data_IF_630603960553
#
_entry.id   IF_630603960553
#
_cell.length_a   1.000
_cell.length_b   1.000
_cell.length_c   1.000
_cell.angle_alpha   90.00
_cell.angle_beta   90.00
_cell.angle_gamma   90.00
#
_symmetry.space_group_name_H-M   'P 1'
#
loop_
_entity.id
_entity.type
_entity.pdbx_description
1 polymer ?
#
# COMPACT_ATOMS: atom_id res chain seq x y z
N UNK A 1 9.37 -20.82 12.10
CA UNK A 1 9.98 -19.78 11.09
C UNK A 1 9.44 -18.59 11.60
N UNK A 2 8.28 -17.96 11.20
CA UNK A 2 7.64 -16.66 11.41
C UNK A 2 7.87 -16.64 12.89
N UNK A 3 7.68 -17.17 13.98
CA UNK A 3 7.31 -16.63 15.33
C UNK A 3 8.71 -16.63 16.24
N UNK A 4 10.03 -17.08 15.94
CA UNK A 4 11.34 -16.65 15.95
C UNK A 4 11.80 -14.93 15.03
N UNK A 5 11.15 -14.84 13.79
CA UNK A 5 11.67 -13.63 13.47
C UNK A 5 10.38 -12.89 14.19
N UNK A 6 9.48 -12.99 14.62
CA UNK A 6 8.44 -11.77 15.34
C UNK A 6 8.85 -11.52 16.60
N UNK A 7 8.81 -12.81 17.16
CA UNK A 7 9.78 -12.19 18.61
C UNK A 7 10.94 -11.26 18.87
N UNK A 8 12.00 -12.05 17.79
CA UNK A 8 12.90 -11.34 17.65
C UNK A 8 12.81 -9.54 17.31
N UNK A 9 11.73 -9.58 16.63
CA UNK A 9 11.58 -8.03 16.13
C UNK A 9 11.20 -7.26 17.28
N UNK A 10 10.10 -8.14 18.05
CA UNK A 10 9.73 -7.52 19.59
C UNK A 10 10.90 -7.24 20.77
N UNK A 11 11.62 -7.73 20.74
CA UNK A 11 12.76 -7.96 21.86
C UNK A 11 13.55 -6.85 21.30
N UNK A 12 14.15 -6.36 20.55
CA UNK A 12 14.52 -5.85 19.60
C UNK A 12 13.84 -4.09 19.38
N UNK A 13 12.22 -4.43 19.62
CA UNK A 13 11.74 -2.90 19.29
C UNK A 13 11.94 -2.11 20.84
N UNK A 14 12.41 -1.09 20.72
CA UNK A 14 13.43 0.08 21.82
C UNK A 14 11.86 1.13 21.40
N UNK A 15 11.92 2.29 22.47
CA UNK A 15 10.95 3.18 22.68
C UNK A 15 11.07 3.96 21.30
N UNK A 16 10.03 4.46 21.14
CA UNK A 16 9.98 5.16 19.60
C UNK A 16 9.90 4.81 18.39
N UNK A 17 10.21 3.42 18.26
CA UNK A 17 9.71 2.81 16.88
C UNK A 17 8.25 2.57 16.94
N UNK A 18 7.71 3.06 15.82
CA UNK A 18 6.30 2.79 15.20
C UNK A 18 5.83 2.23 14.19
N UNK A 19 6.62 1.75 13.51
CA UNK A 19 6.22 0.29 12.57
C UNK A 19 7.88 -0.59 11.96
N UNK A 20 7.28 -1.08 11.30
CA UNK A 20 8.56 -2.48 10.64
C UNK A 20 8.39 -2.12 9.29
N UNK A 21 9.89 -2.04 8.54
CA UNK A 21 9.79 -2.18 7.43
C UNK A 21 10.62 -3.63 7.20
N UNK A 22 10.16 -4.74 6.55
CA UNK A 22 10.08 -6.24 6.59
C UNK A 22 10.97 -6.43 5.17
N UNK A 23 12.50 -6.03 5.00
CA UNK A 23 13.30 -6.43 4.14
C UNK A 23 13.68 -7.36 3.51
N UNK A 24 12.41 -8.37 2.61
CA UNK A 24 12.71 -9.18 2.70
C UNK A 24 11.42 -10.02 1.12
N UNK A 25 11.60 -10.14 0.31
CA UNK A 25 10.84 -11.01 -0.66
C UNK A 25 9.87 -12.01 -0.05
N UNK A 26 10.55 -13.40 0.30
CA UNK A 26 9.72 -14.25 1.09
C UNK A 26 10.25 -14.69 2.37
N UNK A 27 8.89 -15.05 3.13
CA UNK A 27 7.90 -15.49 2.98
C UNK A 27 6.97 -13.67 3.27
N UNK A 28 5.94 -13.94 2.13
CA UNK A 28 4.65 -12.36 2.13
C UNK A 28 3.29 -13.10 3.26
N UNK A 29 3.73 -14.42 2.80
CA UNK A 29 2.39 -14.43 4.25
C UNK A 29 2.65 -15.57 5.82
N UNK A 30 2.17 -16.13 6.28
CA UNK A 30 1.84 -17.00 6.96
C UNK A 30 0.44 -17.30 7.76
N UNK A 31 0.28 -18.98 7.09
CA UNK A 31 -0.73 -19.48 7.07
C UNK A 31 -1.77 -18.58 6.00
N UNK A 32 -2.98 -18.22 6.81
CA UNK A 32 -3.90 -17.20 5.79
C UNK A 32 -4.07 -15.70 6.02
N UNK A 33 -2.74 -15.37 7.21
CA UNK A 33 -2.50 -14.06 7.06
C UNK A 33 -1.29 -13.29 6.49
N UNK A 34 -1.25 -12.31 5.63
CA UNK A 34 -0.21 -11.68 5.05
C UNK A 34 0.84 -11.42 6.28
N UNK A 35 1.99 -11.54 5.97
CA UNK A 35 2.78 -11.03 7.06
C UNK A 35 3.12 -9.96 7.31
N UNK A 36 2.62 -8.77 6.72
CA UNK A 36 2.75 -7.47 7.16
C UNK A 36 1.88 -7.52 8.33
N UNK A 37 0.38 -8.51 8.03
CA UNK A 37 -0.49 -8.06 9.23
C UNK A 37 -0.15 -8.78 10.12
N UNK A 38 0.36 -10.07 10.05
CA UNK A 38 0.79 -10.72 11.42
C UNK A 38 1.94 -10.12 12.06
N UNK A 39 2.84 -9.65 12.03
CA UNK A 39 3.89 -8.38 12.22
C UNK A 39 3.50 -7.34 12.97
N UNK A 40 2.32 -6.38 12.37
CA UNK A 40 1.24 -5.48 12.80
C UNK A 40 0.71 -5.58 13.94
N UNK A 41 -0.31 -6.87 13.99
CA UNK A 41 -1.38 -7.37 14.85
C UNK A 41 -1.21 -8.52 16.06
N UNK A 42 -0.36 -9.07 15.03
CA UNK A 42 0.34 -10.31 15.28
C UNK A 42 -0.39 -11.44 14.65
N UNK A 43 -0.19 -12.82 14.24
CA UNK A 43 -0.50 -13.97 14.04
C UNK A 43 -1.85 -14.47 14.68
N UNK A 44 -3.45 -14.39 14.37
CA UNK A 44 -4.46 -14.20 15.20
C UNK A 44 -5.80 -14.93 13.77
N UNK A 45 -6.60 -16.49 13.76
CA UNK A 45 -7.23 -16.16 13.11
C UNK A 45 -8.41 -15.28 12.99
N UNK A 46 -8.84 -14.78 13.92
CA UNK A 46 -9.60 -13.84 13.23
C UNK A 46 -9.42 -12.93 12.29
N UNK A 47 -7.89 -12.49 11.61
CA UNK A 47 -7.40 -11.87 10.78
C UNK A 47 -7.30 -12.99 9.27
N UNK A 48 -7.74 -14.39 9.53
CA UNK A 48 -8.38 -15.30 8.32
C UNK A 48 -9.84 -15.29 7.97
N UNK A 49 -9.96 -15.94 6.76
CA UNK A 49 -11.29 -15.91 6.15
C UNK A 49 -11.38 -16.81 5.25
N UNK A 50 -11.67 -18.12 5.39
CA UNK A 50 -12.05 -18.79 4.57
C UNK A 50 -13.43 -18.48 3.34
N UNK A 51 -13.25 -18.11 2.26
CA UNK A 51 -14.27 -17.69 1.38
C UNK A 51 -15.10 -15.78 1.46
N UNK A 52 -16.15 -15.69 1.49
CA UNK A 52 -16.67 -14.52 1.59
C UNK A 52 -17.11 -14.22 2.42
N UNK A 53 -16.06 -14.22 3.99
CA UNK A 53 -16.24 -13.69 5.52
C UNK A 53 -15.63 -12.55 5.68
N UNK A 54 -16.21 -11.70 6.55
CA UNK A 54 -15.89 -10.68 7.30
C UNK A 54 -14.48 -11.31 8.24
N UNK A 55 -13.07 -10.23 8.59
CA UNK A 55 -12.09 -10.86 9.27
C UNK A 55 -11.97 -9.59 10.06
N UNK A 56 -11.52 -9.60 11.54
CA UNK A 56 -11.44 -8.28 12.30
C UNK A 56 -10.81 -6.88 11.64
N UNK A 57 -11.26 -6.26 12.08
CA UNK A 57 -10.69 -4.70 11.82
C UNK A 57 -9.35 -4.18 12.35
N UNK A 58 -9.01 -3.25 11.71
CA UNK A 58 -7.79 -2.71 11.54
C UNK A 58 -8.13 -1.38 12.69
N UNK A 59 -7.55 -1.56 13.91
CA UNK A 59 -7.87 -0.44 14.86
C UNK A 59 -7.31 0.96 14.68
N UNK A 60 -6.10 1.06 13.31
CA UNK A 60 -5.57 2.34 12.93
C UNK A 60 -6.50 2.90 11.51
N UNK A 61 -7.25 2.35 11.42
CA UNK A 61 -8.15 2.34 9.99
C UNK A 61 -9.17 3.83 10.22
N UNK A 62 -9.07 4.59 9.43
CA UNK A 62 -9.06 6.24 9.31
C UNK A 62 -9.17 6.85 10.48
N UNK A 63 -8.14 6.02 10.95
CA UNK A 63 -7.04 7.67 12.14
C UNK A 63 -7.05 8.84 11.83
N UNK A 64 -7.06 9.53 12.38
CA UNK A 64 -6.05 11.35 12.49
C UNK A 64 -4.89 11.10 12.62
N UNK A 65 -4.19 11.98 13.19
CA UNK A 65 -2.65 12.35 13.56
C UNK A 65 -2.73 11.76 15.09
N UNK A 66 -1.57 11.14 14.46
CA UNK A 66 -0.92 9.29 16.28
C UNK A 66 -0.12 8.99 15.94
N UNK A 67 0.42 8.19 16.65
CA UNK A 67 1.62 7.42 16.97
C UNK A 67 0.73 6.25 16.83
N UNK A 68 1.30 5.20 15.69
CA UNK A 68 0.62 3.66 15.29
C UNK A 68 0.87 2.94 17.13
N UNK A 69 2.00 3.10 17.86
CA UNK A 69 2.20 1.96 18.88
C UNK A 69 1.60 3.16 20.14
N UNK A 70 1.80 3.97 19.93
CA UNK A 70 1.55 4.57 21.54
C UNK A 70 0.09 4.92 21.92
N UNK A 71 -0.93 5.07 20.31
CA UNK A 71 -2.19 5.50 20.60
C UNK A 71 -3.18 4.34 20.08
N UNK A 72 -2.52 3.28 19.48
CA UNK A 72 -3.03 2.39 18.18
C UNK A 72 -2.94 0.93 19.13
N UNK A 73 -1.76 0.74 19.60
CA UNK A 73 -0.98 -0.60 20.63
C UNK A 73 -0.56 -1.53 19.44
N UNK A 74 -0.51 -0.90 17.89
CA UNK A 74 0.02 -1.87 16.93
C UNK A 74 1.28 -0.94 15.90
N UNK A 75 2.32 -1.99 15.32
CA UNK A 75 3.11 -1.38 14.68
C UNK A 75 2.92 -1.53 12.98
N UNK A 76 2.07 -0.97 12.96
CA UNK A 76 2.38 -0.98 11.08
C UNK A 76 3.28 -1.41 10.00
N UNK A 77 3.36 -2.55 9.54
CA UNK A 77 3.92 -3.16 8.63
C UNK A 77 3.87 -3.37 7.08
N UNK A 78 5.21 -3.13 6.17
CA UNK A 78 5.37 -2.67 5.31
C UNK A 78 6.45 -4.13 4.72
N UNK A 79 6.23 -4.36 3.48
CA UNK A 79 7.21 -5.18 2.80
C UNK A 79 8.45 -4.18 1.96
N UNK A 80 10.01 -4.26 2.14
CA UNK A 80 10.32 -3.99 1.09
C UNK A 80 11.21 -5.06 0.19
N UNK A 81 9.99 -4.94 -0.56
CA UNK A 81 10.60 -6.43 -1.47
C UNK A 81 10.68 -6.17 -2.98
N UNK A 82 11.70 -7.21 -3.50
CA UNK A 82 11.97 -6.59 -5.42
C UNK A 82 12.33 -8.07 -5.70
N UNK A 83 12.48 -7.78 -6.97
CA UNK A 83 13.05 -9.27 -7.64
C UNK A 83 14.82 -9.46 -7.79
N UNK A 84 15.17 -8.07 -7.08
CA UNK A 84 17.08 -8.02 -6.87
C UNK A 84 17.11 -7.01 -6.15
N UNK A 85 18.62 -6.74 -5.67
CA UNK A 85 19.16 -6.22 -5.15
C UNK A 85 19.24 -4.74 -5.52
N UNK A 86 19.69 -4.61 -7.15
CA UNK A 86 19.49 -3.25 -7.37
C UNK A 86 17.87 -2.76 -7.48
N UNK A 87 16.94 -3.31 -7.85
CA UNK A 87 15.42 -3.49 -7.78
C UNK A 87 15.24 -2.64 -6.32
N UNK A 88 15.56 -3.03 -5.04
CA UNK A 88 15.29 -2.58 -4.17
C UNK A 88 15.85 -1.89 -3.66
N UNK A 89 17.03 -1.20 -4.15
CA UNK A 89 18.03 0.18 -3.88
C UNK A 89 17.20 0.83 -4.85
N UNK A 90 16.93 1.13 -6.07
CA UNK A 90 16.28 2.05 -6.88
C UNK A 90 14.56 1.94 -5.72
N UNK A 91 14.44 1.34 -5.69
CA UNK A 91 12.87 1.77 -4.68
C UNK A 91 13.09 2.40 -3.34
N UNK A 92 14.03 1.84 -2.53
CA UNK A 92 14.61 2.92 -1.79
C UNK A 92 14.78 4.31 -2.23
N UNK A 93 15.93 4.80 -3.01
CA UNK A 93 16.19 6.02 -3.84
C UNK A 93 15.16 6.28 -4.07
N UNK A 94 14.24 5.91 -4.61
CA UNK A 94 12.61 6.82 -5.09
C UNK A 94 12.19 6.82 -3.71
N UNK A 95 12.07 6.21 -3.01
CA UNK A 95 11.21 6.82 -1.32
C UNK A 95 11.83 8.38 -1.12
N UNK A 96 13.04 7.75 -0.72
CA UNK A 96 14.26 8.92 -0.48
C UNK A 96 14.17 10.34 -1.01
N UNK A 97 14.23 10.21 -2.63
CA UNK A 97 13.35 11.42 -3.49
C UNK A 97 12.38 11.97 -3.46
N UNK A 98 11.23 10.80 -2.73
CA UNK A 98 10.31 11.75 -2.52
C UNK A 98 9.91 12.75 -1.14
N UNK A 99 10.62 12.55 -0.45
CA UNK A 99 10.36 13.25 0.75
C UNK A 99 10.55 14.61 0.64
N UNK A 100 9.23 15.47 1.28
CA UNK A 100 8.87 16.58 1.36
C UNK A 100 9.03 17.21 -0.35
N UNK A 101 8.96 17.14 -1.68
CA UNK A 101 8.95 17.07 -2.79
C UNK A 101 7.57 17.84 -2.86
N UNK A 102 6.40 17.37 -2.06
CA UNK A 102 5.13 18.28 -2.91
C UNK A 102 5.07 18.14 -4.08
N UNK A 103 5.01 16.73 -4.94
CA UNK A 103 5.10 16.46 -6.24
C UNK A 103 3.53 16.91 -6.55
N UNK A 104 3.61 17.78 -8.02
CA UNK A 104 2.45 18.23 -9.17
C UNK A 104 2.02 17.11 -9.54
N UNK A 105 1.74 16.23 -9.34
CA UNK A 105 0.98 15.10 -10.12
C UNK A 105 -0.91 15.00 -10.15
N UNK A 106 -0.86 13.97 -10.58
CA UNK A 106 -2.12 13.59 -11.00
C UNK A 106 -3.18 12.19 -10.26
N UNK A 107 -3.83 12.34 -9.94
CA UNK A 107 -4.51 10.95 -9.40
C UNK A 107 -5.68 10.19 -10.02
N UNK A 108 -5.37 9.04 -10.73
CA UNK A 108 -5.67 7.91 -11.23
C UNK A 108 -7.00 7.54 -10.94
N UNK A 109 -7.77 7.57 -11.01
CA UNK A 109 -9.33 6.37 -10.41
C UNK A 109 -9.78 5.78 -11.69
N UNK A 110 -9.74 4.69 -12.41
CA UNK A 110 -9.88 3.85 -13.45
C UNK A 110 -10.80 2.60 -13.02
N UNK A 111 -12.01 3.33 -13.40
CA UNK A 111 -12.76 2.24 -13.74
C UNK A 111 -13.15 1.15 -15.24
N UNK A 112 -12.93 0.24 -14.59
CA UNK A 112 -12.58 -0.59 -15.81
C UNK A 112 -13.94 -1.08 -16.36
N UNK A 113 -14.03 -2.31 -16.98
CA UNK A 113 -15.09 -2.94 -17.60
C UNK A 113 -15.45 -4.19 -16.90
N UNK A 114 -14.30 -4.97 -15.68
CA UNK A 114 -14.20 -5.82 -15.02
C UNK A 114 -15.27 -5.58 -13.25
N UNK A 115 -16.44 -5.49 -13.77
CA UNK A 115 -17.83 -5.28 -12.48
C UNK A 115 -17.28 -5.91 -11.69
N UNK A 116 -17.11 -6.90 -11.11
CA UNK A 116 -16.47 -7.55 -10.10
C UNK A 116 -15.27 -7.02 -9.26
N UNK A 117 -14.50 -5.96 -9.93
CA UNK A 117 -12.90 -5.87 -9.10
C UNK A 117 -13.29 -4.04 -9.32
N UNK A 118 -14.26 -3.72 -9.55
CA UNK A 118 -14.54 -2.05 -9.54
C UNK A 118 -15.63 -1.91 -8.01
N UNK A 119 -15.38 -2.46 -7.13
CA UNK A 119 -16.10 -2.45 -5.92
C UNK A 119 -16.10 -1.19 -4.64
N UNK A 120 -14.90 -0.60 -5.00
CA UNK A 120 -14.05 0.58 -4.75
C UNK A 120 -14.72 1.87 -5.24
N UNK A 121 -15.08 1.49 -6.62
CA UNK A 121 -14.81 2.46 -8.19
C UNK A 121 -16.45 3.91 -7.15
N UNK A 122 -17.31 3.29 -6.65
CA UNK A 122 -18.42 4.23 -6.26
C UNK A 122 -18.25 5.05 -5.17
N UNK A 123 -16.93 4.86 -4.84
CA UNK A 123 -16.16 5.98 -4.52
C UNK A 123 -15.47 7.20 -5.06
N UNK A 124 -15.07 6.92 -5.87
CA UNK A 124 -14.09 7.98 -6.73
C UNK A 124 -15.04 9.57 -6.89
N UNK A 125 -16.12 9.48 -6.96
CA UNK A 125 -17.24 10.89 -7.34
C UNK A 125 -16.82 11.63 -5.82
N UNK A 126 -16.92 11.16 -4.88
CA UNK A 126 -16.67 11.23 -3.77
C UNK A 126 -15.23 11.84 -3.03
N UNK A 127 -14.14 10.97 -3.72
CA UNK A 127 -12.73 11.54 -3.50
C UNK A 127 -12.29 12.63 -4.97
N UNK A 128 -13.23 12.54 -5.66
CA UNK A 128 -12.92 13.69 -6.45
C UNK A 128 -13.34 15.58 -5.72
N UNK A 129 -14.78 14.86 -5.12
CA UNK A 129 -14.98 16.11 -4.75
C UNK A 129 -14.02 16.65 -3.59
N UNK A 130 -13.85 15.53 -2.30
CA UNK A 130 -13.33 15.79 -1.30
C UNK A 130 -11.36 16.54 -1.48
N UNK A 131 -10.84 15.75 -2.47
CA UNK A 131 -9.41 16.16 -2.47
C UNK A 131 -9.03 16.73 -4.08
N UNK A 132 -10.02 17.42 -5.10
CA UNK A 132 -9.92 17.59 -6.23
C UNK A 132 -9.34 19.31 -6.07
N UNK A 133 -9.29 19.58 -4.78
CA UNK A 133 -9.28 21.34 -4.54
C UNK A 133 -7.03 20.94 -4.28
N UNK A 134 -6.93 19.94 -3.69
CA UNK A 134 -5.51 19.76 -3.29
C UNK A 134 -4.75 18.86 -4.19
N UNK A 135 -5.61 18.40 -5.30
CA UNK A 135 -4.65 17.26 -6.18
C UNK A 135 -5.46 16.85 -7.24
N UNK A 136 -5.23 17.34 -8.55
CA UNK A 136 -6.32 16.82 -9.88
C UNK A 136 -6.38 15.48 -9.57
N UNK A 137 -7.88 15.11 -9.37
CA UNK A 137 -8.45 13.77 -9.74
C UNK A 137 -9.16 13.49 -11.21
N UNK A 138 -8.51 12.55 -11.67
CA UNK A 138 -9.52 12.10 -12.94
C UNK A 138 -9.83 11.07 -12.76
N UNK A 139 -11.01 10.40 -12.88
CA UNK A 139 -12.30 9.30 -13.03
C UNK A 139 -12.01 8.85 -14.45
N UNK A 140 -11.34 7.71 -14.78
CA UNK A 140 -11.33 7.38 -15.92
C UNK A 140 -11.77 5.84 -16.15
N UNK A 141 -12.88 6.36 -17.35
CA UNK A 141 -13.43 4.46 -18.19
C UNK A 141 -12.77 3.77 -18.88
N UNK A 142 -12.16 3.25 -18.83
CA UNK A 142 -11.06 2.30 -19.63
C UNK A 142 -10.34 1.12 -19.08
N UNK A 143 -9.58 0.30 -20.22
CA UNK A 143 -8.80 -0.94 -19.25
C UNK A 143 -7.54 -0.15 -18.47
N UNK A 144 -7.21 0.86 -18.75
CA UNK A 144 -6.21 1.42 -18.10
C UNK A 144 -5.97 2.75 -18.27
N UNK A 145 -4.57 3.35 -18.15
CA UNK A 145 -4.18 4.64 -18.56
C UNK A 145 -3.21 4.41 -19.36
N UNK A 146 -2.60 5.17 -20.29
CA UNK A 146 -1.74 4.88 -21.22
C UNK A 146 -0.82 6.53 -21.48
N UNK A 147 0.45 6.83 -21.66
CA UNK A 147 0.95 7.63 -22.35
C UNK A 147 1.09 9.26 -20.98
N UNK A 148 1.09 8.60 -19.60
CA UNK A 148 0.75 9.46 -18.84
C UNK A 148 1.86 9.75 -17.98
N UNK A 149 2.82 10.86 -17.76
CA UNK A 149 4.14 10.96 -17.21
C UNK A 149 3.87 11.94 -15.88
N UNK A 150 2.72 12.10 -15.24
CA UNK A 150 2.03 12.89 -13.97
C UNK A 150 1.63 12.15 -12.81
N UNK A 151 1.43 10.62 -13.21
CA UNK A 151 1.07 9.66 -12.65
C UNK A 151 1.58 9.74 -10.44
N UNK A 152 0.67 10.13 -10.23
CA UNK A 152 0.68 10.16 -8.59
C UNK A 152 0.15 9.13 -7.49
N UNK A 153 -1.33 8.99 -8.31
CA UNK A 153 -2.12 7.82 -7.65
C UNK A 153 -2.44 7.11 -8.57
N UNK A 154 -2.31 5.99 -8.93
CA UNK A 154 -3.28 5.08 -9.54
C UNK A 154 -4.30 3.58 -8.82
N UNK A 155 -5.50 4.07 -8.77
CA UNK A 155 -6.17 3.03 -8.27
C UNK A 155 -7.25 2.45 -9.36
N UNK A 156 -6.99 1.21 -9.78
CA UNK A 156 -8.25 0.35 -10.37
C UNK A 156 -8.62 -0.88 -10.17
N UNK A 157 -9.05 -1.77 -11.04
CA UNK A 157 -9.58 -2.76 -10.52
C UNK A 157 -9.51 -4.16 -11.87
N UNK A 158 -8.42 -4.76 -12.06
CA UNK A 158 -8.45 -5.91 -13.03
C UNK A 158 -7.39 -6.78 -12.84
N UNK A 159 -7.13 -7.83 -13.43
CA UNK A 159 -5.94 -8.92 -13.71
C UNK A 159 -5.03 -8.83 -13.94
N UNK A 160 -4.81 -7.57 -15.30
CA UNK A 160 -3.56 -7.20 -15.50
C UNK A 160 -3.64 -5.93 -15.86
N UNK A 161 -2.83 -5.05 -15.16
CA UNK A 161 -2.87 -3.53 -15.42
C UNK A 161 -2.08 -3.48 -17.35
N UNK A 162 -2.65 -2.78 -18.19
CA UNK A 162 -2.01 -2.60 -19.24
C UNK A 162 -1.65 -1.41 -19.33
N UNK A 163 -0.09 -1.26 -20.39
CA UNK A 163 0.41 -0.07 -20.46
C UNK A 163 1.27 0.78 -19.48
N UNK A 164 1.61 -0.05 -18.86
CA UNK A 164 2.50 0.23 -17.54
C UNK A 164 3.78 0.75 -17.91
N UNK A 165 4.26 0.18 -19.04
CA UNK A 165 5.05 0.46 -19.43
C UNK A 165 5.21 1.96 -20.09
N UNK A 166 4.28 2.46 -20.71
CA UNK A 166 4.18 3.99 -21.21
C UNK A 166 4.19 5.31 -19.79
N UNK A 167 3.69 4.51 -18.60
CA UNK A 167 3.65 5.47 -17.84
C UNK A 167 4.96 5.96 -17.18
N UNK A 168 5.07 7.33 -16.79
CA UNK A 168 5.77 8.11 -15.90
C UNK A 168 5.21 8.36 -14.36
N UNK A 169 5.48 7.36 -13.42
CA UNK A 169 5.06 7.60 -11.67
C UNK A 169 6.16 8.70 -11.37
N UNK A 170 5.58 9.67 -10.45
CA UNK A 170 6.42 10.58 -10.17
C UNK A 170 6.93 9.41 -8.62
N UNK A 171 8.23 10.32 -8.48
CA UNK A 171 8.68 9.80 -6.65
C UNK A 171 7.42 10.33 -5.57
N UNK A 172 7.69 9.25 -4.83
CA UNK A 172 6.79 9.14 -3.87
C UNK A 172 5.15 8.47 -4.20
N UNK A 173 4.91 8.26 -5.85
CA UNK A 173 3.50 7.91 -6.30
C UNK A 173 3.19 6.29 -5.37
N UNK A 174 1.80 5.88 -5.40
CA UNK A 174 1.17 5.32 -4.95
C UNK A 174 0.45 4.36 -5.92
N UNK A 175 0.37 3.27 -6.28
CA UNK A 175 -0.22 2.37 -7.38
C UNK A 175 -1.01 0.84 -7.20
N UNK A 176 -2.11 1.00 -7.01
CA UNK A 176 -2.19 -0.39 -6.86
C UNK A 176 -3.78 -0.88 -7.45
N UNK A 177 -4.23 -2.09 -7.63
CA UNK A 177 -5.26 -2.72 -8.52
C UNK A 177 -6.55 -3.61 -7.56
N UNK A 178 -7.13 -3.67 -7.35
CA UNK A 178 -8.11 -4.56 -6.79
C UNK A 178 -8.35 -5.78 -7.58
N UNK A 179 -7.58 -6.81 -7.39
CA UNK A 179 -7.51 -8.09 -7.66
C UNK A 179 -7.64 -9.10 -6.58
N UNK A 180 -7.67 -10.39 -6.69
CA UNK A 180 -7.78 -11.53 -5.88
C UNK A 180 -5.93 -11.69 -6.25
N UNK A 181 -5.26 -12.60 -4.87
CA UNK A 181 -3.97 -12.62 -5.34
C UNK A 181 -2.77 -11.73 -5.65
N UNK A 182 -2.94 -10.46 -5.61
CA UNK A 182 -2.22 -9.69 -6.45
C UNK A 182 -0.85 -9.37 -5.18
N UNK A 183 -0.95 -9.86 -4.03
CA UNK A 183 0.24 -10.15 -3.07
C UNK A 183 1.24 -11.08 -2.97
N UNK A 184 0.26 -12.36 -3.79
CA UNK A 184 1.42 -13.23 -4.02
C UNK A 184 2.35 -12.71 -4.93
N UNK A 185 3.81 -13.14 -4.62
CA UNK A 185 5.00 -12.65 -5.59
C UNK A 185 5.42 -13.78 -6.13
N UNK A 186 4.70 -14.83 -5.97
CA UNK A 186 4.81 -15.73 -7.58
C UNK A 186 4.22 -15.01 -8.37
N UNK A 187 5.36 -16.05 -9.62
CA UNK A 187 4.10 -15.98 -11.20
C UNK A 187 3.31 -16.84 -10.93
N UNK A 188 1.92 -15.52 -10.93
CA UNK A 188 0.59 -16.34 -11.22
C UNK A 188 -0.16 -15.78 -12.23
N UNK A 189 -1.42 -16.15 -13.03
CA UNK A 189 -2.68 -15.11 -13.79
C UNK A 189 -2.44 -13.98 -13.53
N UNK A 190 -2.76 -13.60 -11.99
CA UNK A 190 -2.90 -12.53 -11.70
C UNK A 190 -1.59 -11.37 -11.89
N UNK A 191 -1.92 -10.43 -11.95
CA UNK A 191 -0.22 -9.26 -11.79
C UNK A 191 -0.12 -9.37 -10.34
N UNK A 192 1.39 -9.25 -9.97
CA UNK A 192 1.70 -9.38 -8.55
C UNK A 192 1.38 -7.22 -8.58
N UNK A 193 1.58 -7.05 -7.58
CA UNK A 193 1.92 -5.89 -6.90
C UNK A 193 3.65 -5.42 -6.45
N UNK A 194 3.90 -6.30 -7.25
CA UNK A 194 5.83 -5.81 -7.60
C UNK A 194 6.02 -5.40 -8.85
N UNK A 195 4.78 -5.32 -9.69
CA UNK A 195 4.91 -5.10 -11.33
C UNK A 195 4.74 -3.51 -11.09
N UNK A 196 3.70 -2.87 -10.50
CA UNK A 196 3.94 -1.57 -10.13
C UNK A 196 5.10 -0.95 -9.35
N UNK A 197 5.72 -1.40 -8.34
CA UNK A 197 7.11 -1.09 -7.98
C UNK A 197 8.27 -1.04 -9.26
N UNK A 198 8.34 -2.12 -10.38
CA UNK A 198 9.07 -2.06 -11.25
C UNK A 198 8.56 -0.89 -12.51
N UNK A 199 7.41 -0.44 -12.67
CA UNK A 199 6.75 0.20 -12.99
C UNK A 199 7.27 1.76 -12.51
N UNK A 200 7.21 1.71 -11.79
CA UNK A 200 7.95 3.16 -10.72
C UNK A 200 7.12 3.82 -10.07
N UNK A 201 5.85 3.23 -9.34
CA UNK A 201 5.80 2.95 -7.79
C UNK A 201 6.58 3.38 -6.90
N UNK A 202 6.03 4.18 -6.19
CA UNK A 202 7.20 3.88 -4.37
C UNK A 202 6.23 3.10 -3.41
N UNK A 203 4.93 2.36 -3.67
CA UNK A 203 4.30 1.60 -3.11
C UNK A 203 3.26 1.22 -3.65
N UNK A 204 2.97 0.31 -3.65
CA UNK A 204 1.62 -0.74 -3.72
C UNK A 204 0.90 -1.70 -2.90
N UNK A 205 -0.16 -2.23 -3.09
CA UNK A 205 -1.09 -3.03 -2.22
C UNK A 205 -1.56 -4.23 -2.75
N UNK A 206 -1.56 -5.45 -2.15
CA UNK A 206 -2.21 -6.51 -2.86
C UNK A 206 -2.50 -7.63 -1.85
N UNK A 207 -3.30 -8.60 -2.28
CA UNK A 207 -4.15 -9.74 -1.50
C UNK A 207 -3.35 -10.90 -1.15
N UNK A 208 -3.04 -11.78 -0.10
CA UNK A 208 -1.60 -12.88 -0.38
C UNK A 208 -2.83 -14.26 -0.63
N UNK A 209 -3.92 -14.27 -0.66
CA UNK A 209 -5.11 -15.20 -1.28
C UNK A 209 -6.04 -14.74 -1.76
N UNK A 210 -7.00 -15.44 -2.62
CA UNK A 210 -8.28 -15.15 -2.93
C UNK A 210 -9.23 -14.42 -2.11
N UNK A 211 -9.20 -12.80 -2.24
CA UNK A 211 -10.59 -12.87 -0.94
C UNK A 211 -12.11 -12.60 -1.62
N UNK A 212 -12.79 -12.57 -1.23
CA UNK A 212 -13.93 -12.16 -1.72
C UNK A 212 -14.11 -10.43 -1.39
N UNK A 213 -14.33 -9.91 -3.04
CA UNK A 213 -14.22 -8.76 -3.55
C UNK A 213 -14.79 -7.75 -2.17
N UNK A 214 -14.57 -7.63 -1.05
CA UNK A 214 -15.20 -6.95 0.00
C UNK A 214 -14.22 -5.59 -0.49
N UNK A 215 -14.43 -4.40 -0.47
CA UNK A 215 -13.61 -3.52 -0.62
C UNK A 215 -13.17 -3.15 1.11
N UNK A 216 -13.73 -3.35 1.52
CA UNK A 216 -13.05 -3.28 3.02
C UNK A 216 -11.51 -3.97 3.61
N UNK A 217 -11.29 -4.89 2.03
CA UNK A 217 -10.10 -6.08 1.80
C UNK A 217 -9.08 -4.95 1.20
N UNK A 218 -9.41 -3.86 0.81
CA UNK A 218 -8.51 -2.92 -0.25
C UNK A 218 -8.42 -1.87 0.45
N UNK A 219 -7.17 -0.96 -0.01
CA UNK A 219 -7.14 0.77 0.18
C UNK A 219 -8.79 1.28 -0.12
N UNK A 220 -9.04 2.25 0.58
CA UNK A 220 -9.93 3.52 0.45
C UNK A 220 -9.07 4.35 -0.19
N UNK A 221 -9.28 4.71 -1.55
CA UNK A 221 -8.57 5.73 -2.21
C UNK A 221 -8.17 7.06 -1.96
N UNK A 222 -9.79 7.51 -1.03
CA UNK A 222 -9.65 8.93 -0.37
C UNK A 222 -9.05 8.66 1.04
N UNK A 223 -9.01 7.40 1.56
CA UNK A 223 -8.77 7.93 3.10
C UNK A 223 -7.36 7.65 3.02
N UNK A 224 -6.49 6.99 1.68
CA UNK A 224 -5.02 6.72 1.57
C UNK A 224 -4.28 8.02 1.15
N UNK A 225 -5.43 8.73 0.10
CA UNK A 225 -4.80 9.79 -0.55
C UNK A 225 -4.68 11.11 0.05
N UNK A 226 -6.03 11.32 1.11
CA UNK A 226 -6.01 12.19 1.94
C UNK A 226 -5.16 12.23 3.25
N UNK A 227 -4.81 10.68 3.55
CA UNK A 227 -3.54 10.76 4.87
C UNK A 227 -2.25 11.47 4.18
N UNK A 228 -1.99 10.52 3.03
CA UNK A 228 -0.36 10.63 2.46
C UNK A 228 -0.34 12.06 2.01
N UNK A 229 -1.46 12.82 1.53
CA UNK A 229 -1.76 14.81 1.21
C UNK A 229 -1.18 15.19 2.42
N UNK A 230 -1.90 14.99 4.16
CA UNK A 230 -1.73 15.37 5.11
C UNK A 230 0.11 15.10 5.64
N UNK A 231 1.05 14.44 4.68
CA UNK A 231 2.10 14.11 5.24
C UNK A 231 2.44 13.03 6.09
N UNK A 232 1.12 11.97 6.00
CA UNK A 232 1.50 10.87 7.04
C UNK A 232 2.81 10.12 5.46
N UNK A 233 3.49 8.88 6.24
CA UNK A 233 4.27 7.99 5.63
C UNK A 233 3.21 7.03 4.34
N UNK A 234 4.13 6.53 3.52
CA UNK A 234 3.63 5.49 2.54
C UNK A 234 2.64 4.45 3.77
N UNK A 235 3.55 4.07 4.49
CA UNK A 235 3.31 2.93 5.52
C UNK A 235 2.02 3.38 6.36
N UNK A 236 2.16 4.65 6.78
CA UNK A 236 0.58 4.60 7.29
C UNK A 236 -0.43 5.02 7.10
N UNK A 237 -0.19 5.61 5.53
CA UNK A 237 -1.42 6.05 5.15
C UNK A 237 -2.11 4.87 4.13
N UNK A 238 -1.51 3.45 4.24
CA UNK A 238 -2.18 2.55 3.25
C UNK A 238 -2.56 2.23 4.52
N UNK A 239 -1.62 2.08 5.93
CA UNK A 239 -2.79 1.24 7.31
C UNK A 239 -3.89 2.17 7.67
N UNK A 240 -4.04 3.46 7.36
CA UNK A 240 -5.20 4.22 7.42
C UNK A 240 -6.17 3.74 6.59
N UNK A 241 -6.00 3.19 5.47
CA UNK A 241 -6.71 3.31 3.87
C UNK A 241 -7.43 1.48 4.34
N UNK A 242 -6.85 0.74 4.96
CA UNK A 242 -7.67 -0.77 4.59
C UNK A 242 -8.39 -1.21 5.94
N UNK A 243 -9.68 -1.21 5.94
CA UNK A 243 -10.63 -1.85 7.58
C UNK A 243 -9.79 -3.06 7.68
N UNK A 244 -9.96 -4.31 7.01
CA UNK A 244 -9.69 -5.70 6.73
C UNK A 244 -8.13 -6.17 6.23
N UNK A 245 -7.38 -6.24 7.08
CA UNK A 245 -5.77 -5.90 6.59
C UNK A 245 -5.83 -7.38 6.30
N UNK A 246 -6.43 -7.66 7.20
CA UNK A 246 -5.59 -9.56 7.57
C UNK A 246 -5.26 -10.75 5.71
N UNK A 247 -5.88 -10.61 5.44
CA UNK A 247 -5.45 -11.29 3.72
C UNK A 247 -4.48 -9.92 2.98
N UNK A 248 -4.06 -8.76 3.38
CA UNK A 248 -3.47 -7.16 2.49
C UNK A 248 -2.20 -7.37 2.98
N UNK A 249 -1.33 -7.93 1.85
CA UNK A 249 0.09 -7.35 1.95
C UNK A 249 0.53 -5.83 1.72
N UNK A 250 1.15 -5.07 2.72
CA UNK A 250 2.02 -3.76 2.27
C UNK A 250 3.31 -3.68 1.21
N UNK A 251 3.69 -3.37 0.38
CA UNK A 251 4.82 -3.23 -0.59
C UNK A 251 5.18 -2.29 -0.78
N UNK A 252 6.35 -1.65 -0.57
CA UNK A 252 6.81 -0.32 -0.85
C UNK A 252 8.15 -0.08 0.31
N UNK A 253 8.47 1.36 -0.10
CA UNK A 253 9.50 2.16 0.47
C UNK A 253 8.79 2.66 1.45
N UNK A 254 8.86 2.02 3.16
CA UNK A 254 7.47 2.47 3.87
C UNK A 254 7.65 3.54 4.64
N UNK A 255 9.03 4.56 4.15
CA UNK A 255 9.26 5.84 4.80
C UNK A 255 8.82 7.02 3.56
N UNK A 256 8.53 6.73 2.63
CA UNK A 256 7.99 7.41 1.94
C UNK A 256 7.13 8.62 2.47
N UNK A 257 7.32 10.16 2.11
CA UNK A 257 6.60 11.01 2.86
C UNK A 257 6.78 11.99 2.11
N UNK A 258 6.49 12.20 0.56
CA UNK A 258 6.07 13.66 -0.11
C UNK A 258 5.64 14.37 0.71
N UNK A 259 4.75 14.59 1.33
CA UNK A 259 3.89 15.82 1.50
C UNK A 259 4.15 16.08 3.15
N UNK A 260 5.22 15.54 3.77
CA UNK A 260 5.33 15.56 5.17
C UNK A 260 7.15 16.60 5.25
N UNK A 261 7.40 17.09 6.65
CA UNK A 261 8.97 17.41 6.70
C UNK A 261 9.68 16.92 5.92
N UNK A 262 10.94 17.33 5.19
CA UNK A 262 11.87 16.94 5.16
C UNK A 262 12.22 16.00 5.67
N UNK A 263 13.46 14.96 6.11
CA UNK A 263 13.86 13.78 6.88
C UNK A 263 14.57 14.74 7.59
N UNK A 264 15.10 14.79 8.53
CA UNK A 264 16.35 15.48 9.55
C UNK A 264 17.14 14.49 9.25
N UNK A 265 18.60 15.01 9.04
CA UNK A 265 19.47 14.31 8.52
C UNK A 265 19.81 13.42 9.57
N UNK A 266 20.38 12.48 9.54
CA UNK A 266 20.89 11.40 10.72
C UNK A 266 22.30 11.68 10.66
N UNK A 267 22.27 12.35 11.84
CA UNK A 267 23.83 12.69 12.71
C UNK A 267 24.74 11.69 12.24
N UNK A 268 25.75 11.50 11.67
CA UNK A 268 26.59 10.29 11.55
C UNK A 268 27.12 9.80 13.22
N UNK A 269 26.67 8.77 13.40
CA UNK A 269 26.82 7.78 14.74
C UNK A 269 28.48 7.50 14.85
#
# INVERSE_FOLDING_TARGET
MFEIAFIKARMHTTQGIEGYALAWRYPYRVGCQSVTTAFALGYNPRYCADGCQPTAPNPYYAAGAGKPQRDFQLYPSMMLAAESLANARALIDRGVRSDGLAPRGRAYLVITQEAARNTRAPLSPAVQTALGQRIPVSIERSAGIRDRHDVLFYFTGTLQVPYLETLGFLPGAIADHLTACGGDFRASDQMSALRWLEAGATASYGTVLEPCNFPQKFPSPGLLMAAYLAGDTALEAYWKSVAWPGQGVFVGEALARPYGPPPVPLEPR
#
